data_IF_627336457195
#
_entry.id   IF_627336457195
#
_cell.length_a   1.000
_cell.length_b   1.000
_cell.length_c   1.000
_cell.angle_alpha   90.00
_cell.angle_beta   90.00
_cell.angle_gamma   90.00
#
_symmetry.space_group_name_H-M   'P 1'
#
loop_
_entity.id
_entity.type
_entity.pdbx_description
1 polymer ?
#
# COMPACT_ATOMS: atom_id res chain seq x y z
N UNK A 1 -11.84 12.60 -1.59
CA UNK A 1 -11.52 11.22 -2.21
C UNK A 1 -11.08 10.12 -1.32
N UNK A 2 -9.83 10.40 -0.90
CA UNK A 2 -9.06 10.06 0.06
C UNK A 2 -9.70 9.20 1.34
N UNK A 3 -10.55 9.86 2.13
CA UNK A 3 -11.80 9.19 2.83
C UNK A 3 -12.97 8.30 2.23
N UNK A 4 -13.47 8.76 1.28
CA UNK A 4 -14.23 7.94 0.25
C UNK A 4 -13.46 6.67 -0.10
N UNK A 5 -12.18 6.70 -0.26
CA UNK A 5 -11.64 5.35 -0.88
C UNK A 5 -11.38 4.46 0.69
N UNK A 6 -10.55 5.23 1.63
CA UNK A 6 -10.77 4.67 3.27
C UNK A 6 -11.74 3.58 3.43
N UNK A 7 -13.31 4.38 3.45
CA UNK A 7 -14.35 3.66 3.76
C UNK A 7 -15.01 2.76 2.97
N UNK A 8 -14.69 2.83 1.48
CA UNK A 8 -15.67 2.11 0.32
C UNK A 8 -14.64 1.17 -0.34
N UNK A 9 -13.72 1.66 -0.85
CA UNK A 9 -12.94 0.69 -1.22
C UNK A 9 -12.54 -1.03 -1.01
N UNK A 10 -12.31 -1.15 0.14
CA UNK A 10 -12.12 -2.48 0.55
C UNK A 10 -13.88 -3.04 0.59
N UNK A 11 -14.51 -2.32 0.40
CA UNK A 11 -16.37 -2.71 0.01
C UNK A 11 -16.67 -2.99 -1.43
N UNK A 12 -16.03 -2.24 -2.45
CA UNK A 12 -16.02 -2.13 -3.18
C UNK A 12 -15.71 -3.45 -4.08
N UNK A 13 -14.43 -3.52 -3.42
CA UNK A 13 -13.08 -4.89 -4.06
C UNK A 13 -13.67 -6.26 -4.01
N UNK A 14 -14.81 -6.74 -2.66
CA UNK A 14 -15.57 -7.59 -1.64
C UNK A 14 -16.54 -7.99 -2.91
N UNK A 15 -17.35 -6.81 -3.57
CA UNK A 15 -18.46 -6.95 -4.14
C UNK A 15 -18.10 -7.17 -5.55
N UNK A 16 -17.06 -6.56 -6.07
CA UNK A 16 -16.40 -7.01 -7.40
C UNK A 16 -15.85 -8.40 -7.55
N UNK A 17 -15.35 -8.86 -6.71
CA UNK A 17 -14.76 -10.14 -6.57
C UNK A 17 -16.03 -11.39 -6.62
N UNK A 18 -16.81 -10.68 -5.76
CA UNK A 18 -17.94 -12.07 -6.16
C UNK A 18 -18.94 -11.93 -7.26
N UNK A 19 -19.23 -10.97 -7.79
CA UNK A 19 -19.38 -10.57 -9.38
C UNK A 19 -18.83 -11.15 -10.32
N UNK A 20 -17.18 -11.19 -9.95
CA UNK A 20 -16.81 -11.74 -11.10
C UNK A 20 -16.86 -13.40 -11.46
N UNK A 21 -17.18 -13.78 -12.86
CA UNK A 21 -17.05 -15.21 -13.27
C UNK A 21 -16.02 -15.60 -12.97
N UNK A 22 -15.66 -17.03 -13.52
CA UNK A 22 -14.57 -17.58 -13.18
C UNK A 22 -14.03 -17.22 -14.67
N UNK A 23 -12.99 -16.98 -14.71
CA UNK A 23 -12.15 -16.16 -15.06
C UNK A 23 -10.82 -17.08 -15.30
N UNK A 24 -9.90 -16.98 -16.41
CA UNK A 24 -8.94 -18.09 -16.91
C UNK A 24 -7.85 -17.86 -15.87
N UNK A 25 -8.16 -18.40 -14.34
CA UNK A 25 -7.11 -18.17 -13.38
C UNK A 25 -7.74 -17.14 -12.02
N UNK A 26 -6.81 -17.80 -11.21
CA UNK A 26 -7.43 -16.72 -10.12
C UNK A 26 -6.59 -15.72 -10.00
N UNK A 27 -5.42 -15.19 -10.49
CA UNK A 27 -4.51 -14.06 -10.76
C UNK A 27 -5.82 -12.86 -11.37
N UNK A 28 -6.12 -13.78 -12.76
CA UNK A 28 -6.69 -13.01 -13.39
C UNK A 28 -7.81 -12.08 -13.17
N UNK A 29 -8.62 -13.22 -12.00
CA UNK A 29 -9.85 -12.71 -11.48
C UNK A 29 -9.67 -11.72 -10.57
N UNK A 30 -8.52 -11.72 -9.96
CA UNK A 30 -8.29 -10.66 -9.09
C UNK A 30 -7.67 -8.94 -9.79
N UNK A 31 -6.99 -8.99 -10.69
CA UNK A 31 -6.58 -8.24 -11.68
C UNK A 31 -8.11 -7.43 -12.04
N UNK A 32 -9.34 -8.12 -12.39
CA UNK A 32 -10.27 -7.41 -13.11
C UNK A 32 -11.19 -7.47 -12.07
N UNK A 33 -10.91 -7.91 -10.92
CA UNK A 33 -11.76 -7.45 -9.88
C UNK A 33 -11.54 -5.85 -8.97
N UNK A 34 -10.34 -6.00 -8.81
CA UNK A 34 -8.99 -4.46 -8.46
C UNK A 34 -9.38 -4.09 -9.35
N UNK A 35 -9.20 -4.04 -10.90
CA UNK A 35 -9.43 -3.14 -11.76
C UNK A 35 -10.85 -2.18 -11.82
N UNK A 36 -11.64 -3.00 -11.87
CA UNK A 36 -13.52 -2.74 -11.35
C UNK A 36 -13.57 -2.36 -10.36
N UNK A 37 -12.75 -2.45 -9.26
CA UNK A 37 -13.18 -1.82 -7.91
C UNK A 37 -12.63 -0.42 -7.98
N UNK A 38 -11.04 0.16 -8.31
CA UNK A 38 -10.88 1.29 -8.89
C UNK A 38 -11.67 1.87 -9.73
N UNK A 39 -12.04 1.54 -10.69
CA UNK A 39 -12.36 2.14 -11.98
C UNK A 39 -14.12 2.68 -11.43
N UNK A 40 -14.89 1.44 -10.37
CA UNK A 40 -15.90 2.29 -9.72
C UNK A 40 -15.99 3.11 -8.68
N UNK A 41 -14.64 3.05 -8.00
CA UNK A 41 -14.69 4.23 -6.74
C UNK A 41 -14.20 5.30 -7.43
N UNK A 42 -13.39 5.59 -8.93
CA UNK A 42 -13.32 6.92 -9.40
C UNK A 42 -14.86 7.57 -10.00
N UNK A 43 -15.55 6.44 -10.61
CA UNK A 43 -16.87 7.33 -10.69
C UNK A 43 -17.76 7.30 -9.98
N UNK A 44 -17.53 7.40 -8.74
CA UNK A 44 -18.42 7.79 -8.07
C UNK A 44 -18.16 9.36 -7.73
N UNK A 45 -17.61 9.82 -8.30
CA UNK A 45 -16.59 11.52 -8.25
C UNK A 45 -16.93 12.28 -9.98
N UNK A 46 -17.60 11.28 -10.82
CA UNK A 46 -17.76 11.73 -12.28
C UNK A 46 -18.71 12.98 -12.00
N UNK A 47 -19.56 13.07 -11.17
CA UNK A 47 -20.74 14.12 -11.19
C UNK A 47 -20.28 15.33 -10.67
N UNK A 48 -19.14 15.16 -9.96
CA UNK A 48 -19.01 16.52 -9.06
C UNK A 48 -19.42 16.45 -7.65
N UNK A 49 -20.87 15.48 -7.35
CA UNK A 49 -20.81 15.65 -6.50
C UNK A 49 -20.84 15.49 -4.90
N UNK A 50 -19.44 14.75 -4.71
CA UNK A 50 -18.68 14.36 -3.45
C UNK A 50 -17.47 14.65 -3.92
N UNK A 51 -17.07 15.36 -4.63
CA UNK A 51 -15.73 16.19 -4.82
C UNK A 51 -15.15 17.03 -6.39
N UNK A 52 -14.66 18.23 -6.36
CA UNK A 52 -14.22 19.03 -7.48
C UNK A 52 -13.48 17.93 -8.02
N UNK A 53 -13.38 18.10 -9.94
CA UNK A 53 -12.25 17.15 -10.61
C UNK A 53 -10.61 17.62 -10.03
N UNK A 54 -10.89 18.31 -9.59
CA UNK A 54 -9.15 18.83 -9.22
C UNK A 54 -8.68 17.65 -7.85
N UNK A 55 -9.89 17.49 -7.12
CA UNK A 55 -9.52 16.56 -5.88
C UNK A 55 -8.48 15.36 -6.50
N UNK A 56 -7.91 14.68 -5.68
CA UNK A 56 -7.57 12.84 -6.59
C UNK A 56 -7.10 12.52 -4.88
N UNK A 57 -7.03 11.16 -4.59
CA UNK A 57 -5.99 10.66 -3.57
C UNK A 57 -5.57 9.39 -4.53
N UNK A 58 -3.95 9.19 -4.25
CA UNK A 58 -3.77 7.58 -4.41
C UNK A 58 -4.36 6.73 -3.41
N UNK A 59 -4.13 5.30 -4.17
CA UNK A 59 -4.70 3.95 -3.47
C UNK A 59 -3.76 2.97 -3.29
N UNK A 60 -3.44 2.46 -2.18
CA UNK A 60 -2.81 0.96 -2.28
C UNK A 60 -3.61 0.24 -1.34
N UNK A 61 -4.10 -1.00 -1.86
CA UNK A 61 -4.91 -2.00 -1.28
C UNK A 61 -3.72 -3.17 -0.95
N UNK A 62 -3.78 -3.68 0.10
CA UNK A 62 -3.00 -5.31 0.40
C UNK A 62 -4.14 -6.27 0.59
N UNK A 63 -4.59 -7.52 -0.28
CA UNK A 63 -5.62 -8.66 0.03
C UNK A 63 -4.06 -9.44 1.00
N UNK A 64 -4.55 -10.12 2.32
CA UNK A 64 -3.70 -11.32 2.78
C UNK A 64 -4.58 -12.23 3.07
N UNK A 65 -3.92 -13.61 2.25
CA UNK A 65 -4.50 -14.79 2.32
C UNK A 65 -3.28 -15.71 2.93
N UNK A 66 -3.60 -16.60 3.79
CA UNK A 66 -2.96 -17.54 4.31
C UNK A 66 -1.60 -17.79 3.55
N UNK A 67 -2.10 -18.08 1.83
CA UNK A 67 -0.42 -18.15 1.02
C UNK A 67 -0.27 -17.40 0.25
N UNK A 68 -1.13 -15.92 0.17
CA UNK A 68 -0.51 -15.03 -0.84
C UNK A 68 -0.93 -13.95 -0.22
N UNK A 69 0.18 -12.88 -0.90
CA UNK A 69 -0.65 -11.51 -0.79
C UNK A 69 -0.48 -11.27 -1.96
N UNK A 70 -1.55 -9.97 -2.32
CA UNK A 70 -2.36 -9.20 -3.36
C UNK A 70 -1.92 -7.79 -3.26
N UNK A 71 -1.29 -7.19 -3.87
CA UNK A 71 -1.14 -5.65 -3.61
C UNK A 71 -1.60 -5.07 -5.18
N UNK A 72 -2.77 -3.94 -4.67
CA UNK A 72 -3.20 -3.30 -6.04
C UNK A 72 -2.51 -1.75 -5.43
N UNK A 73 -1.95 -0.88 -6.34
CA UNK A 73 -1.44 0.52 -6.12
C UNK A 73 -1.48 0.99 -7.27
N UNK A 74 -1.88 2.06 -6.79
CA UNK A 74 -2.41 3.41 -7.85
C UNK A 74 -1.84 4.48 -7.11
N UNK A 75 -0.52 4.89 -7.35
CA UNK A 75 -0.19 6.00 -6.94
C UNK A 75 1.34 5.83 -6.33
N UNK A 76 1.94 6.77 -5.61
CA UNK A 76 3.12 6.76 -4.83
C UNK A 76 3.57 6.53 -3.05
N UNK A 77 1.76 5.76 -3.07
CA UNK A 77 2.12 5.21 -1.55
C UNK A 77 2.27 3.46 -2.12
N UNK A 78 3.58 3.30 -1.17
CA UNK A 78 4.26 1.53 -1.35
C UNK A 78 3.96 1.14 -0.70
N UNK A 79 3.71 -0.52 -1.02
CA UNK A 79 4.15 -1.46 -0.06
C UNK A 79 5.48 -2.29 0.05
N UNK A 80 5.63 -2.45 1.35
CA UNK A 80 6.92 -3.68 1.67
C UNK A 80 7.00 -4.77 2.55
N UNK A 81 6.99 -5.80 2.15
CA UNK A 81 7.41 -6.87 2.97
C UNK A 81 8.67 -7.23 3.04
N UNK A 82 8.75 -7.23 4.44
CA UNK A 82 9.85 -7.86 5.00
C UNK A 82 9.79 -9.79 5.25
N UNK A 83 11.00 -10.13 4.82
CA UNK A 83 11.03 -11.43 4.84
C UNK A 83 12.60 -11.94 4.73
N UNK A 84 12.89 -12.41 6.13
CA UNK A 84 14.10 -12.90 6.43
C UNK A 84 14.62 -11.83 6.67
N UNK A 85 14.74 -10.94 7.29
CA UNK A 85 15.57 -9.86 7.07
C UNK A 85 15.45 -8.71 6.46
N UNK A 86 14.84 -8.94 4.73
CA UNK A 86 15.07 -8.24 3.85
C UNK A 86 13.99 -7.60 3.07
N UNK A 87 14.17 -6.50 2.79
CA UNK A 87 12.89 -5.79 2.45
C UNK A 87 12.57 -5.93 0.85
N UNK A 88 11.54 -6.42 0.58
CA UNK A 88 11.04 -6.88 -0.94
C UNK A 88 10.22 -5.98 -1.08
N UNK A 89 10.30 -5.19 -2.09
CA UNK A 89 9.10 -4.12 -2.51
C UNK A 89 8.03 -4.93 -3.41
N UNK A 90 6.45 -4.62 -2.85
CA UNK A 90 5.85 -5.30 -3.17
C UNK A 90 4.96 -4.48 -4.47
N UNK A 91 4.90 -3.19 -4.72
CA UNK A 91 4.78 -2.25 -5.66
C UNK A 91 6.02 -1.48 -5.83
N UNK A 92 5.58 -0.72 -7.13
CA UNK A 92 6.65 -0.04 -7.33
C UNK A 92 5.87 1.43 -7.30
N UNK A 93 6.27 2.71 -7.19
CA UNK A 93 5.42 4.51 -7.37
C UNK A 93 5.48 4.48 -8.60
N UNK A 94 4.31 4.61 -8.63
CA UNK A 94 4.24 5.33 -10.14
C UNK A 94 4.69 6.88 -10.44
N UNK A 95 5.46 7.14 -9.98
CA UNK A 95 6.21 8.42 -9.98
C UNK A 95 6.43 8.88 -11.80
N UNK A 96 6.20 10.24 -12.02
CA UNK A 96 6.68 10.77 -13.37
C UNK A 96 7.77 10.63 -13.64
N UNK A 97 8.96 10.05 -13.56
CA UNK A 97 10.05 9.63 -13.74
C UNK A 97 10.52 8.18 -13.91
N UNK A 98 9.64 7.63 -13.72
CA UNK A 98 9.37 6.32 -13.84
C UNK A 98 9.82 5.75 -15.11
N UNK A 99 10.39 5.01 -15.94
CA UNK A 99 10.70 5.25 -17.83
C UNK A 99 9.43 5.04 -18.42
N UNK A 100 8.74 3.74 -17.81
CA UNK A 100 7.44 3.61 -18.47
C UNK A 100 5.67 4.70 -18.40
N UNK A 101 6.11 5.22 -17.37
CA UNK A 101 5.13 6.34 -17.46
C UNK A 101 5.38 7.52 -17.98
N UNK A 102 7.00 7.60 -17.73
CA UNK A 102 7.68 9.28 -18.45
C UNK A 102 7.37 8.69 -20.01
N UNK A 103 7.83 7.73 -20.80
CA UNK A 103 7.12 7.49 -22.24
C UNK A 103 5.77 7.23 -22.45
N UNK A 104 4.50 7.05 -21.38
CA UNK A 104 3.37 6.89 -21.46
C UNK A 104 2.80 8.63 -21.44
N UNK A 105 3.47 9.21 -21.12
CA UNK A 105 2.62 10.23 -20.37
C UNK A 105 3.32 11.64 -21.62
N UNK A 106 4.65 11.44 -22.28
CA UNK A 106 5.02 11.96 -23.43
C UNK A 106 4.54 11.25 -24.47
N UNK A 107 4.26 10.55 -24.89
CA UNK A 107 3.55 9.43 -25.85
C UNK A 107 2.35 10.06 -26.15
N UNK A 108 1.77 10.32 -25.21
CA UNK A 108 0.22 11.13 -24.90
C UNK A 108 -0.19 12.61 -25.07
N UNK A 109 1.18 13.01 -25.72
CA UNK A 109 1.37 14.62 -25.66
C UNK A 109 1.88 15.66 -24.21
N UNK A 110 1.59 14.91 -23.17
CA UNK A 110 2.04 15.76 -21.93
C UNK A 110 3.47 15.99 -22.08
N UNK A 111 3.79 16.67 -20.89
CA UNK A 111 4.71 17.29 -20.10
C UNK A 111 5.15 16.82 -18.61
N UNK A 112 6.61 17.06 -18.65
CA UNK A 112 6.65 16.08 -17.31
C UNK A 112 7.55 17.73 -17.09
N UNK A 113 7.60 18.15 -15.62
CA UNK A 113 8.59 19.72 -15.45
C UNK A 113 8.74 19.30 -14.20
N UNK A 114 9.74 20.04 -13.35
CA UNK A 114 10.41 19.82 -12.15
C UNK A 114 10.32 21.22 -11.59
N UNK A 115 9.20 21.14 -10.57
CA UNK A 115 9.19 22.56 -10.11
C UNK A 115 9.34 21.83 -8.18
N UNK A 116 10.49 21.59 -7.81
CA UNK A 116 11.22 20.71 -6.46
C UNK A 116 10.86 19.91 -6.10
N UNK A 117 9.61 19.20 -7.25
CA UNK A 117 9.65 17.77 -7.62
C UNK A 117 9.12 18.00 -8.88
N UNK A 118 9.16 16.10 -9.65
CA UNK A 118 8.51 15.94 -11.10
C UNK A 118 7.20 15.88 -11.15
N UNK A 119 6.70 16.42 -12.19
CA UNK A 119 4.94 16.81 -12.20
C UNK A 119 4.52 16.47 -13.43
N UNK A 120 3.71 15.99 -13.85
CA UNK A 120 2.66 15.74 -14.97
C UNK A 120 2.01 17.14 -15.04
N UNK A 121 2.35 17.71 -16.29
CA UNK A 121 1.71 19.26 -16.67
C UNK A 121 2.25 20.48 -15.64
N UNK A 122 3.12 20.07 -14.78
CA UNK A 122 3.30 20.77 -13.53
C UNK A 122 2.45 21.10 -12.55
N UNK A 123 1.10 19.70 -12.79
CA UNK A 123 -0.03 19.99 -11.62
C UNK A 123 0.68 18.50 -10.98
N UNK A 124 0.61 17.39 -11.33
CA UNK A 124 0.21 16.63 -10.39
C UNK A 124 1.45 15.47 -10.03
N UNK A 125 2.01 15.27 -9.19
CA UNK A 125 3.43 14.46 -8.51
C UNK A 125 3.38 13.31 -9.06
N UNK A 126 2.53 12.65 -9.62
CA UNK A 126 1.76 11.01 -9.79
C UNK A 126 1.12 10.88 -10.95
N UNK A 127 1.37 9.98 -11.55
CA UNK A 127 1.09 9.43 -13.13
C UNK A 127 -0.26 8.60 -13.22
N UNK A 128 -0.46 8.04 -12.36
CA UNK A 128 -1.71 6.97 -12.57
C UNK A 128 -3.02 7.51 -10.99
N UNK A 129 -4.22 7.59 -11.22
CA UNK A 129 -5.26 7.49 -10.50
C UNK A 129 -6.33 6.85 -10.23
N UNK A 130 -6.39 5.77 -11.60
CA UNK A 130 -7.82 5.28 -12.28
C UNK A 130 -7.40 3.22 -11.72
N UNK A 131 -5.75 3.41 -12.93
CA UNK A 131 -5.58 2.08 -12.71
C UNK A 131 -4.66 1.19 -11.94
N UNK A 132 -5.12 0.40 -10.92
CA UNK A 132 -4.06 -0.28 -10.49
C UNK A 132 -3.41 -0.96 -11.29
N UNK A 133 -1.64 -1.19 -10.64
CA UNK A 133 -0.77 -1.77 -11.17
C UNK A 133 -0.60 -3.13 -10.10
N UNK A 134 -1.37 -4.10 -10.78
CA UNK A 134 -1.65 -5.53 -9.33
C UNK A 134 -0.35 -6.63 -9.35
N UNK A 135 0.08 -7.14 -8.20
CA UNK A 135 1.26 -8.23 -8.18
C UNK A 135 0.72 -9.42 -7.06
N UNK A 136 1.64 -10.07 -7.28
CA UNK A 136 0.84 -11.45 -6.60
C UNK A 136 2.31 -11.99 -5.76
N UNK A 137 2.33 -12.35 -4.70
CA UNK A 137 3.58 -12.80 -3.75
C UNK A 137 2.80 -14.18 -3.18
N UNK A 138 3.59 -15.10 -3.25
CA UNK A 138 3.54 -16.31 -2.29
C UNK A 138 3.94 -16.07 -1.05
N UNK A 139 3.40 -16.44 -0.11
CA UNK A 139 3.67 -16.00 1.69
C UNK A 139 4.44 -17.23 1.73
N UNK A 140 5.35 -16.82 2.65
CA UNK A 140 6.27 -17.64 3.18
C UNK A 140 6.33 -18.00 4.57
N UNK A 141 7.31 -18.78 5.28
CA UNK A 141 7.76 -19.11 6.93
C UNK A 141 8.66 -18.02 7.27
N UNK A 142 9.15 -17.50 5.94
CA UNK A 142 10.22 -16.12 6.37
C UNK A 142 9.40 -14.84 6.40
N UNK A 143 8.30 -14.67 5.60
CA UNK A 143 7.84 -13.70 6.03
C UNK A 143 7.43 -13.62 7.67
N UNK A 144 7.82 -11.70 7.87
CA UNK A 144 7.89 -11.02 8.88
C UNK A 144 6.46 -10.21 9.28
N UNK A 145 6.41 -9.22 8.25
CA UNK A 145 5.72 -8.21 8.60
C UNK A 145 5.89 -7.73 7.13
N UNK A 146 4.29 -6.61 6.95
CA UNK A 146 4.22 -5.87 5.79
C UNK A 146 4.05 -4.42 6.48
N UNK A 147 4.11 -3.65 5.63
CA UNK A 147 4.51 -2.06 5.51
C UNK A 147 4.10 -1.37 4.44
N UNK A 148 2.60 -0.70 4.56
CA UNK A 148 2.33 0.28 3.74
C UNK A 148 2.64 1.51 3.96
N UNK A 149 3.15 2.43 3.02
CA UNK A 149 2.74 4.25 4.02
C UNK A 149 2.83 5.01 2.24
N UNK A 150 2.69 6.15 2.74
CA UNK A 150 2.25 7.00 1.54
C UNK A 150 3.67 7.58 1.39
N UNK A 151 3.99 8.52 0.71
CA UNK A 151 5.27 8.89 -0.25
C UNK A 151 6.12 9.98 1.34
N UNK A 152 5.24 10.39 1.92
CA UNK A 152 5.74 11.21 2.96
C UNK A 152 7.01 10.54 4.01
N UNK A 153 6.17 9.13 4.24
CA UNK A 153 7.54 8.21 4.24
C UNK A 153 8.79 7.87 3.97
N UNK A 154 8.29 7.32 2.35
CA UNK A 154 9.42 6.46 1.76
C UNK A 154 10.32 7.88 1.09
N UNK A 155 10.30 9.14 0.79
CA UNK A 155 10.48 9.87 0.34
C UNK A 155 11.89 10.93 1.68
N UNK A 156 11.74 10.30 2.44
CA UNK A 156 12.88 10.18 3.62
C UNK A 156 13.58 9.05 3.88
N UNK A 157 12.59 8.47 3.93
CA UNK A 157 13.42 6.68 4.75
C UNK A 157 13.54 5.68 3.25
N UNK A 158 14.59 4.59 3.48
CA UNK A 158 14.81 3.71 2.81
C UNK A 158 14.08 2.24 3.32
N UNK A 159 13.64 1.39 1.90
CA UNK A 159 13.08 0.29 2.38
C UNK A 159 13.67 -0.30 3.12
N UNK A 160 15.19 -0.87 3.26
CA UNK A 160 15.50 -1.71 4.36
C UNK A 160 15.71 -1.30 5.73
N UNK A 161 15.56 0.53 5.42
CA UNK A 161 15.59 1.08 6.99
C UNK A 161 14.13 0.96 8.06
N UNK A 162 13.04 1.18 7.34
CA UNK A 162 11.81 1.16 7.56
C UNK A 162 12.11 -0.46 8.24
N UNK A 163 12.30 -1.61 7.33
CA UNK A 163 11.95 -3.18 7.16
C UNK A 163 13.15 -3.63 8.80
N UNK A 164 14.14 -2.24 9.02
CA UNK A 164 15.28 -2.89 10.00
C UNK A 164 14.59 -2.42 11.49
N UNK A 165 13.71 -1.11 11.09
CA UNK A 165 12.56 -0.55 12.17
C UNK A 165 11.72 -1.20 12.73
N UNK A 166 10.88 -1.71 11.68
CA UNK A 166 9.93 -2.24 11.98
C UNK A 166 10.31 -3.80 12.55
N UNK A 167 11.21 -4.59 12.18
CA UNK A 167 11.24 -6.06 12.46
C UNK A 167 12.12 -5.61 13.69
N UNK A 168 12.77 -4.84 14.03
CA UNK A 168 13.46 -4.73 15.50
C UNK A 168 12.62 -5.09 16.48
N UNK A 169 11.49 -3.72 16.56
CA UNK A 169 10.29 -3.65 17.57
C UNK A 169 9.42 -4.82 17.32
N UNK A 170 8.69 -5.46 16.41
CA UNK A 170 7.76 -6.30 16.11
C UNK A 170 8.85 -7.50 17.32
N UNK A 171 10.04 -7.88 17.10
CA UNK A 171 11.07 -8.97 17.77
C UNK A 171 11.22 -8.63 19.42
N UNK A 172 11.47 -7.40 19.37
CA UNK A 172 11.30 -7.39 21.02
C UNK A 172 10.11 -7.22 21.63
N UNK A 173 9.17 -6.64 20.98
CA UNK A 173 7.32 -6.92 21.30
C UNK A 173 7.66 -8.50 21.69
N UNK A 174 8.08 -9.04 20.87
CA UNK A 174 7.23 -10.53 21.25
C UNK A 174 7.70 -11.47 21.95
N UNK A 175 9.30 -10.84 21.99
CA UNK A 175 9.56 -11.28 23.38
C UNK A 175 9.21 -10.95 24.63
N UNK A 176 8.95 -9.62 24.94
CA UNK A 176 8.25 -9.05 26.23
C UNK A 176 7.09 -9.75 26.00
N UNK A 177 5.95 -9.77 25.22
CA UNK A 177 4.54 -10.43 25.71
C UNK A 177 4.83 -12.31 25.87
N UNK A 178 5.94 -12.60 26.18
CA UNK A 178 6.32 -13.56 26.36
C UNK A 178 6.06 -13.91 27.82
N UNK A 179 6.33 -12.55 28.35
CA UNK A 179 6.65 -12.33 29.89
C UNK A 179 5.65 -11.75 30.44
N UNK A 180 4.35 -10.94 30.02
CA UNK A 180 3.26 -10.73 30.91
C UNK A 180 2.81 -9.95 29.56
N UNK A 181 1.06 -10.44 29.88
CA UNK A 181 0.40 -10.52 28.88
C UNK A 181 -0.45 -9.25 28.77
N UNK A 182 -0.99 -8.34 29.14
CA UNK A 182 -2.01 -7.73 29.38
C UNK A 182 -2.09 -6.04 30.09
N UNK A 183 -0.72 -5.23 29.71
CA UNK A 183 -0.89 -4.04 29.81
C UNK A 183 -0.48 -3.00 28.78
N UNK A 184 0.18 -4.06 27.47
CA UNK A 184 1.37 -3.34 26.62
C UNK A 184 0.92 -3.04 24.65
N UNK A 185 0.55 -2.00 24.43
CA UNK A 185 -0.09 -2.12 22.75
C UNK A 185 0.79 -2.84 22.19
N UNK A 186 -0.33 -3.74 21.36
CA UNK A 186 0.01 -4.33 20.05
C UNK A 186 1.26 -4.24 19.22
N UNK A 187 2.83 -5.13 19.08
CA UNK A 187 3.71 -4.87 18.10
C UNK A 187 3.66 -4.24 17.35
N UNK A 188 2.78 -3.94 16.03
CA UNK A 188 2.78 -3.28 15.26
C UNK A 188 2.33 -2.13 15.67
N UNK A 189 1.74 -1.85 16.55
CA UNK A 189 1.29 -0.52 17.03
C UNK A 189 2.30 0.51 17.23
N UNK A 190 3.85 -0.19 17.90
CA UNK A 190 4.68 0.54 18.34
C UNK A 190 5.69 0.44 17.52
N UNK A 191 5.87 -0.96 16.29
CA UNK A 191 6.39 -0.66 15.39
C UNK A 191 5.90 0.56 14.37
N UNK A 192 4.86 0.91 14.06
CA UNK A 192 3.93 1.81 13.50
C UNK A 192 4.63 3.04 14.34
N UNK A 193 4.75 3.55 15.04
CA UNK A 193 4.81 4.65 16.21
C UNK A 193 6.25 5.50 15.53
N UNK A 194 7.29 3.95 15.82
CA UNK A 194 8.66 4.28 15.53
C UNK A 194 8.93 4.66 14.39
N UNK A 195 8.42 4.32 12.94
CA UNK A 195 8.57 4.13 11.65
C UNK A 195 8.43 5.72 12.04
N UNK A 196 7.18 5.80 11.99
CA UNK A 196 6.73 7.63 11.92
C UNK A 196 7.43 8.89 12.42
N UNK A 197 7.80 8.18 14.12
CA UNK A 197 8.99 9.37 14.41
C UNK A 197 9.94 8.88 13.25
N UNK A 198 10.85 8.23 12.93
CA UNK A 198 11.99 8.06 12.17
C UNK A 198 11.74 8.82 11.18
N UNK A 199 10.43 9.34 10.42
CA UNK A 199 10.05 10.18 9.43
C UNK A 199 10.16 11.48 9.58
N UNK A 200 9.47 11.65 10.89
CA UNK A 200 9.96 13.00 11.10
C UNK A 200 11.60 14.14 11.95
N UNK A 201 11.80 12.89 12.09
CA UNK A 201 12.89 12.67 13.03
C UNK A 201 13.73 13.51 11.24
N UNK A 202 13.67 12.84 10.15
CA UNK A 202 14.09 12.53 9.03
C UNK A 202 13.47 13.75 8.10
N UNK A 203 13.03 14.68 8.79
CA UNK A 203 12.55 16.30 8.46
C UNK A 203 11.43 15.71 6.87
N UNK A 204 10.35 14.84 7.13
CA UNK A 204 9.45 14.93 6.62
C UNK A 204 8.38 15.86 6.49
N UNK A 205 8.82 16.74 5.55
CA UNK A 205 7.49 18.14 5.45
C UNK A 205 5.78 17.58 4.80
N UNK A 206 5.73 16.25 4.79
CA UNK A 206 4.10 16.00 3.85
C UNK A 206 3.72 15.35 4.90
N UNK A 207 2.44 14.61 5.20
CA UNK A 207 1.24 13.78 5.17
C UNK A 207 1.97 12.29 5.39
N UNK A 208 1.98 11.99 6.53
CA UNK A 208 2.76 10.82 6.90
C UNK A 208 1.18 9.47 7.70
N UNK A 209 1.15 8.83 6.31
CA UNK A 209 0.04 7.65 6.72
C UNK A 209 1.60 5.78 6.98
N UNK A 210 1.19 5.31 7.73
CA UNK A 210 1.77 4.22 7.69
C UNK A 210 1.03 3.15 8.44
N UNK A 211 1.13 2.02 7.68
CA UNK A 211 0.23 0.79 8.13
C UNK A 211 1.19 -0.70 8.40
N UNK A 212 1.39 -1.19 9.65
CA UNK A 212 2.46 -2.27 10.15
C UNK A 212 1.60 -3.62 10.26
N UNK A 213 2.02 -4.47 9.35
CA UNK A 213 0.93 -5.47 9.71
C UNK A 213 1.84 -6.51 10.39
N UNK A 214 1.82 -7.56 11.06
CA UNK A 214 2.67 -8.25 11.90
C UNK A 214 2.05 -9.56 11.65
N UNK A 215 2.67 -10.49 10.43
CA UNK A 215 2.49 -11.63 9.90
C UNK A 215 3.10 -12.83 10.52
N UNK A 216 3.72 -12.67 12.13
CA UNK A 216 3.63 -13.72 12.97
C UNK A 216 2.95 -13.69 14.38
N UNK A 217 1.98 -12.85 13.96
CA UNK A 217 1.17 -13.02 15.26
C UNK A 217 0.40 -13.86 15.41
N UNK A 218 0.80 -15.11 16.43
CA UNK A 218 0.39 -16.19 17.04
C UNK A 218 -1.46 -16.09 17.00
N UNK A 219 -2.14 -15.19 17.11
CA UNK A 219 -3.61 -14.87 16.97
C UNK A 219 -4.55 -15.13 15.53
N UNK A 220 -3.31 -14.86 14.87
CA UNK A 220 -3.91 -15.11 12.87
C UNK A 220 -3.57 -16.31 12.50
N UNK A 221 -3.28 -17.31 13.26
CA UNK A 221 -2.99 -18.87 13.22
C UNK A 221 -4.50 -19.00 12.37
N UNK A 222 -5.27 -19.75 11.24
CA UNK A 222 -5.94 -20.13 11.14
C UNK A 222 -6.85 -21.21 11.85
N UNK A 223 -7.69 -21.12 12.42
CA UNK A 223 -8.56 -22.41 13.11
C UNK A 223 -8.29 -23.84 12.53
N UNK A 224 -7.02 -24.27 12.59
CA UNK A 224 -7.48 -26.24 12.12
C UNK A 224 -8.77 -26.23 12.53
N UNK A 225 -10.06 -26.39 11.61
CA UNK A 225 -11.29 -26.95 11.64
C UNK A 225 -11.00 -28.37 11.99
N UNK A 226 -11.55 -28.97 13.29
CA UNK A 226 -11.96 -30.54 13.75
C UNK A 226 -12.53 -31.15 12.63
#
# INVERSE_FOLDING_TARGET
VSNYCANELCGIVAEEWERGSSLDGWNKRWEVALCKAYERADNAFKDEALAPKSVGSTALVLIVSPCQIIAANCGDSRAVLCRGAQAIPLTVDQKPDRADESERITSSGGRILNWGCLRVEGILSMSRAIVPEVTFTTRTKEDECLILASDGLWDVLSNDDVVKLARKELRQRHRLAGANKSSFPPAWHVSQHHVLKQALDAYSLDNISVVVVDLKNPKLKPQEKP
#
